data_IF_534436628176
#
_entry.id   IF_534436628176
#
_cell.length_a   1.000
_cell.length_b   1.000
_cell.length_c   1.000
_cell.angle_alpha   90.00
_cell.angle_beta   90.00
_cell.angle_gamma   90.00
#
_symmetry.space_group_name_H-M   'P 1'
#
loop_
_entity.id
_entity.type
_entity.pdbx_description
1 polymer ?
#
# COMPACT_ATOMS: atom_id res chain seq x y z
N UNK A 1 8.90 -68.09 61.80
CA UNK A 1 7.93 -68.23 60.45
C UNK A 1 7.57 -66.40 60.49
N UNK A 2 8.60 -65.33 59.71
CA UNK A 2 8.18 -63.95 60.17
C UNK A 2 7.82 -63.19 59.13
N UNK A 3 6.51 -62.66 58.57
CA UNK A 3 5.84 -62.08 57.69
C UNK A 3 7.02 -60.70 57.41
N UNK A 4 7.42 -60.50 56.42
CA UNK A 4 7.41 -59.18 55.96
C UNK A 4 6.67 -58.53 54.76
N UNK A 5 5.67 -57.19 55.31
CA UNK A 5 4.92 -56.33 54.40
C UNK A 5 5.43 -55.50 54.03
N UNK A 6 5.47 -55.39 52.29
CA UNK A 6 6.37 -54.13 51.87
C UNK A 6 5.17 -53.48 51.52
N UNK A 7 5.73 -51.83 52.03
CA UNK A 7 4.47 -50.91 51.80
C UNK A 7 5.39 -50.07 50.24
N UNK A 8 4.47 -50.03 49.57
CA UNK A 8 4.71 -49.78 48.48
C UNK A 8 3.82 -47.92 48.79
N UNK A 9 4.54 -46.76 48.13
CA UNK A 9 4.71 -45.93 48.46
C UNK A 9 4.21 -45.01 46.97
N UNK A 10 3.16 -45.27 46.75
CA UNK A 10 3.04 -44.32 45.66
C UNK A 10 3.07 -42.42 46.23
N UNK A 11 3.97 -42.35 45.08
CA UNK A 11 4.45 -40.37 45.03
C UNK A 11 3.52 -39.77 44.23
N UNK A 12 2.69 -39.31 44.27
CA UNK A 12 1.62 -38.57 43.03
C UNK A 12 2.96 -37.13 43.16
N UNK A 13 3.17 -37.37 41.64
CA UNK A 13 3.80 -36.17 41.28
C UNK A 13 2.73 -35.50 40.96
N UNK A 14 2.23 -34.05 42.15
CA UNK A 14 1.03 -33.10 40.96
C UNK A 14 2.07 -31.89 40.66
N UNK A 15 1.65 -32.42 39.02
CA UNK A 15 2.50 -31.51 38.00
C UNK A 15 1.50 -30.22 37.80
N UNK A 16 1.53 -28.74 38.15
CA UNK A 16 0.78 -27.91 38.10
C UNK A 16 0.53 -27.65 36.61
N UNK A 17 -0.37 -27.75 35.35
CA UNK A 17 -0.69 -27.44 34.46
C UNK A 17 -0.71 -25.89 34.54
N UNK A 18 0.39 -25.36 34.14
CA UNK A 18 0.69 -23.58 33.90
C UNK A 18 -0.42 -23.39 32.52
N UNK A 19 -1.64 -23.40 32.88
CA UNK A 19 -2.51 -22.58 31.33
C UNK A 19 -2.00 -20.94 31.34
N UNK A 20 -1.22 -20.93 30.24
CA UNK A 20 -0.74 -19.56 29.78
C UNK A 20 -2.10 -19.59 28.82
N UNK A 21 -2.66 -18.52 29.77
CA UNK A 21 -3.78 -17.36 29.50
C UNK A 21 -2.79 -16.61 27.99
N UNK A 22 -3.12 -16.83 26.90
CA UNK A 22 -2.33 -15.66 26.14
C UNK A 22 -3.78 -14.62 25.82
N UNK A 23 -2.86 -13.75 26.46
CA UNK A 23 -4.01 -12.50 26.65
C UNK A 23 -3.41 -12.33 25.14
N UNK A 24 -4.20 -11.87 24.17
CA UNK A 24 -4.24 -11.22 22.80
C UNK A 24 -4.59 -9.90 23.25
N UNK A 25 -3.58 -8.95 23.73
CA UNK A 25 -3.99 -7.43 23.62
C UNK A 25 -5.10 -7.12 21.70
N UNK A 26 -6.07 -6.51 22.39
CA UNK A 26 -6.26 -5.68 21.02
C UNK A 26 -5.27 -4.94 20.42
N UNK A 27 -4.77 -5.34 18.55
CA UNK A 27 -4.35 -4.71 18.48
C UNK A 27 -5.32 -3.16 17.62
N UNK A 28 -4.66 -2.25 18.07
CA UNK A 28 -5.53 -1.27 17.72
C UNK A 28 -5.46 -0.92 16.11
N UNK A 29 -5.73 -1.63 15.29
CA UNK A 29 -5.33 -1.38 14.43
C UNK A 29 -5.61 0.09 13.52
N UNK A 30 -5.20 1.08 13.32
CA UNK A 30 -5.49 2.55 13.51
C UNK A 30 -5.46 2.51 11.41
N UNK A 31 -7.30 2.84 11.77
CA UNK A 31 -8.00 3.04 10.32
C UNK A 31 -7.80 4.34 10.07
N UNK A 32 -6.83 4.36 8.71
CA UNK A 32 -7.38 5.87 7.96
C UNK A 32 -8.08 5.69 7.25
N UNK A 33 -9.34 6.08 7.30
CA UNK A 33 -10.41 6.78 6.53
C UNK A 33 -10.60 8.09 5.79
N UNK A 34 -10.17 8.45 4.75
CA UNK A 34 -10.20 9.38 4.17
C UNK A 34 -10.99 9.35 2.88
N UNK A 35 -12.56 9.95 2.94
CA UNK A 35 -13.46 10.21 1.65
C UNK A 35 -13.47 11.60 1.57
N UNK A 36 -12.72 12.13 1.60
CA UNK A 36 -12.42 13.46 1.19
C UNK A 36 -13.54 14.48 1.04
N UNK A 37 -14.25 14.50 2.15
CA UNK A 37 -15.89 15.15 2.98
C UNK A 37 -15.00 16.21 3.45
N UNK A 38 -13.84 16.19 4.47
CA UNK A 38 -12.91 17.27 4.25
C UNK A 38 -12.12 17.86 4.29
N UNK A 39 -11.50 18.75 3.46
CA UNK A 39 -10.97 19.56 2.51
C UNK A 39 -9.21 19.45 3.56
N UNK A 40 -9.69 19.76 4.55
CA UNK A 40 -8.37 19.81 6.02
C UNK A 40 -8.09 18.48 6.55
N UNK A 41 -8.61 17.62 5.61
CA UNK A 41 -8.69 15.84 6.64
C UNK A 41 -6.98 15.78 7.31
N UNK A 42 -7.23 15.58 8.79
CA UNK A 42 -6.16 15.41 9.44
C UNK A 42 -4.35 14.24 8.47
N UNK A 43 -3.77 14.68 8.43
CA UNK A 43 -3.10 13.62 7.56
C UNK A 43 -2.86 13.05 6.20
N UNK A 44 -3.68 14.14 5.64
CA UNK A 44 -3.59 14.24 4.01
C UNK A 44 -2.63 15.25 3.73
N UNK A 45 -1.96 15.21 3.13
CA UNK A 45 -0.88 16.57 2.25
C UNK A 45 -1.00 16.30 0.65
N UNK A 46 -1.90 17.40 0.19
CA UNK A 46 -1.73 17.89 -0.89
C UNK A 46 -0.40 18.56 -1.33
N UNK A 47 0.58 17.80 -1.90
CA UNK A 47 2.21 18.02 -1.81
C UNK A 47 1.83 18.91 -2.88
N UNK A 48 1.40 18.35 -4.09
CA UNK A 48 1.56 19.51 -5.39
C UNK A 48 0.40 19.04 -6.34
N UNK A 49 0.11 20.49 -7.23
CA UNK A 49 -0.70 20.54 -7.90
C UNK A 49 -1.83 21.09 -7.22
N UNK A 50 -3.02 22.04 -8.21
CA UNK A 50 -3.89 22.18 -7.86
C UNK A 50 -5.28 21.36 -7.35
N UNK A 51 -4.87 21.09 -6.04
CA UNK A 51 -6.45 19.52 -5.72
C UNK A 51 -7.43 20.26 -5.23
N UNK A 52 -8.55 20.09 -5.55
CA UNK A 52 -9.96 20.09 -4.86
C UNK A 52 -10.55 19.02 -4.29
N UNK A 53 -11.02 19.31 -3.19
CA UNK A 53 -11.56 17.76 -2.39
C UNK A 53 -13.25 18.77 -2.81
N UNK A 54 -14.15 17.89 -2.99
CA UNK A 54 -15.57 18.17 -3.59
C UNK A 54 -16.39 17.49 -3.31
N UNK A 55 -17.23 16.97 -3.46
CA UNK A 55 -18.34 15.60 -3.12
C UNK A 55 -17.82 14.45 -2.98
N UNK A 56 -17.14 14.48 -1.67
CA UNK A 56 -16.31 12.68 -1.32
C UNK A 56 -15.37 12.93 -2.31
N UNK A 57 -14.33 13.34 -3.49
CA UNK A 57 -13.70 13.62 -4.25
C UNK A 57 -12.55 14.56 -4.31
N UNK A 58 -11.46 13.48 -4.54
CA UNK A 58 -10.15 14.41 -4.85
C UNK A 58 -9.78 14.53 -5.92
N UNK A 59 -9.70 15.89 -6.45
CA UNK A 59 -9.37 15.97 -7.84
C UNK A 59 -8.44 17.09 -8.20
N UNK A 60 -7.65 16.51 -9.27
CA UNK A 60 -6.50 17.55 -10.05
C UNK A 60 -6.52 17.11 -11.59
N UNK A 61 -6.03 17.98 -11.83
CA UNK A 61 -5.33 17.97 -13.40
C UNK A 61 -4.01 18.16 -13.76
N UNK A 62 -3.22 17.28 -14.41
CA UNK A 62 -2.22 17.50 -14.62
C UNK A 62 -1.44 18.60 -15.45
N UNK A 63 -0.79 19.76 -14.62
CA UNK A 63 -0.22 20.61 -15.30
C UNK A 63 1.04 20.36 -15.92
N UNK A 64 1.61 20.16 -17.08
CA UNK A 64 2.99 20.35 -17.91
C UNK A 64 3.54 21.23 -17.25
N UNK A 65 4.01 22.52 -17.02
CA UNK A 65 4.27 23.71 -16.81
C UNK A 65 4.82 22.60 -15.14
N UNK A 66 4.14 22.49 -14.15
CA UNK A 66 4.28 21.97 -12.57
C UNK A 66 5.14 20.26 -13.41
N UNK A 67 4.90 19.87 -13.93
CA UNK A 67 5.74 18.41 -14.67
C UNK A 67 6.83 18.48 -15.11
N UNK A 68 7.13 19.77 -15.86
CA UNK A 68 8.32 19.75 -16.27
C UNK A 68 9.14 20.36 -15.10
N UNK A 69 8.72 20.99 -14.14
CA UNK A 69 9.26 21.66 -12.56
C UNK A 69 9.77 20.83 -12.15
N UNK A 70 8.93 20.07 -11.86
CA UNK A 70 9.42 18.97 -10.75
C UNK A 70 10.02 17.47 -11.25
N UNK A 71 10.78 17.64 -12.61
CA UNK A 71 11.50 16.53 -13.15
C UNK A 71 10.33 15.34 -13.71
N UNK A 72 9.54 15.77 -14.46
CA UNK A 72 8.76 15.00 -14.55
C UNK A 72 7.59 14.12 -13.64
N UNK A 73 7.47 14.63 -12.43
CA UNK A 73 6.57 14.10 -11.19
C UNK A 73 5.14 14.66 -11.66
N UNK A 74 3.83 14.88 -11.46
CA UNK A 74 2.46 15.06 -11.73
C UNK A 74 2.16 15.57 -10.44
N UNK A 75 0.80 15.89 -9.93
CA UNK A 75 0.21 16.26 -8.68
C UNK A 75 0.38 15.13 -7.94
N UNK A 76 0.22 15.45 -6.82
CA UNK A 76 0.82 14.44 -5.41
C UNK A 76 0.00 15.10 -4.04
N UNK A 77 -1.02 13.46 -3.78
CA UNK A 77 -1.38 13.18 -2.85
C UNK A 77 -0.30 12.15 -1.68
N UNK A 78 -0.63 13.36 -0.13
CA UNK A 78 0.22 11.25 0.72
C UNK A 78 -0.55 11.57 1.81
N UNK A 79 -0.50 10.67 2.33
CA UNK A 79 -0.51 10.03 3.81
C UNK A 79 0.66 9.24 4.38
N UNK A 80 0.88 9.38 5.69
CA UNK A 80 2.23 9.24 6.46
C UNK A 80 1.56 8.24 7.91
N UNK A 81 0.92 6.98 7.55
CA UNK A 81 0.42 6.47 8.83
C UNK A 81 1.91 5.75 8.75
N UNK A 82 1.48 5.15 10.55
CA UNK A 82 2.59 4.15 10.82
C UNK A 82 1.68 2.83 11.16
N UNK A 83 2.83 1.99 9.98
CA UNK A 83 2.18 0.76 10.36
C UNK A 83 3.44 -0.30 10.16
N UNK A 84 2.87 -1.79 10.76
CA UNK A 84 4.28 -2.29 10.15
C UNK A 84 3.20 -3.64 9.20
N UNK A 85 1.90 -3.78 9.25
CA UNK A 85 1.35 -4.58 8.39
C UNK A 85 0.19 -3.87 7.85
N UNK A 86 -1.02 -4.09 7.07
CA UNK A 86 -2.27 -3.61 6.59
C UNK A 86 -2.72 -3.70 5.37
N UNK A 87 -3.47 -3.19 4.92
CA UNK A 87 -3.63 -3.15 3.42
C UNK A 87 -4.38 -1.47 3.16
N UNK A 88 -4.12 -1.21 1.79
CA UNK A 88 -4.74 -0.20 1.37
C UNK A 88 -5.51 -0.28 0.19
N UNK A 89 -6.47 0.50 0.75
CA UNK A 89 -7.65 0.73 -0.81
C UNK A 89 -7.94 2.13 -1.00
N UNK A 90 -8.18 2.30 -2.41
CA UNK A 90 -8.85 3.86 -2.87
C UNK A 90 -9.53 3.62 -4.28
N UNK A 91 -10.02 4.41 -4.46
CA UNK A 91 -10.80 4.45 -6.05
C UNK A 91 -10.32 5.40 -6.58
N UNK A 92 -10.39 5.47 -7.87
CA UNK A 92 -9.95 6.59 -8.64
C UNK A 92 -10.56 6.40 -10.16
N UNK A 93 -10.47 7.35 -11.15
CA UNK A 93 -11.09 7.45 -12.08
C UNK A 93 -10.14 8.35 -12.87
N UNK A 94 -9.06 7.77 -13.58
CA UNK A 94 -8.33 8.67 -14.67
C UNK A 94 -9.17 9.07 -15.61
N UNK A 95 -8.59 10.31 -16.30
CA UNK A 95 -9.54 11.16 -17.59
C UNK A 95 -7.85 11.70 -17.99
N UNK A 96 -7.67 10.55 -19.48
CA UNK A 96 -6.77 11.24 -20.56
C UNK A 96 -5.25 11.75 -19.60
N UNK A 97 -5.34 10.75 -18.61
CA UNK A 97 -3.90 10.75 -17.78
C UNK A 97 -2.67 9.95 -18.82
N UNK A 98 -1.35 10.55 -18.77
CA UNK A 98 -0.56 9.83 -19.28
C UNK A 98 0.49 8.78 -18.79
N UNK A 99 -0.08 9.61 -17.54
CA UNK A 99 0.80 8.10 -16.06
C UNK A 99 -0.28 8.17 -14.79
N UNK A 100 -0.54 7.06 -14.41
CA UNK A 100 -0.75 7.24 -12.90
C UNK A 100 0.01 6.31 -11.81
N UNK A 101 0.53 6.86 -10.73
CA UNK A 101 1.37 5.93 -9.42
C UNK A 101 1.40 6.30 -8.67
N UNK A 102 1.08 4.74 -8.20
CA UNK A 102 0.89 4.47 -6.38
C UNK A 102 2.43 3.90 -5.94
N UNK A 103 2.72 4.55 -4.96
CA UNK A 103 4.02 4.31 -4.25
C UNK A 103 3.23 4.51 -2.67
N UNK A 104 3.63 3.15 -2.03
CA UNK A 104 4.04 2.89 -1.07
C UNK A 104 5.79 2.97 -0.30
N UNK A 105 5.93 3.81 0.64
CA UNK A 105 7.35 4.13 0.70
C UNK A 105 7.23 3.88 2.53
N UNK A 106 8.67 2.99 2.43
CA UNK A 106 9.13 2.90 4.22
C UNK A 106 10.39 3.82 4.22
N UNK A 107 11.27 3.40 4.08
CA UNK A 107 13.18 4.02 4.48
C UNK A 107 13.46 3.71 2.86
N UNK A 108 12.58 3.97 1.95
CA UNK A 108 12.74 3.44 0.87
C UNK A 108 11.45 3.22 0.15
N UNK A 109 11.40 2.77 -1.55
CA UNK A 109 10.01 2.14 -2.00
C UNK A 109 9.82 0.81 -1.29
N UNK A 110 8.65 0.19 -1.27
CA UNK A 110 8.07 -1.08 -0.70
C UNK A 110 7.39 -1.94 -2.14
N UNK A 111 6.26 -1.11 -2.82
CA UNK A 111 6.27 -1.28 -3.87
C UNK A 111 5.73 -0.01 -4.60
N UNK A 112 5.42 -0.07 -6.01
CA UNK A 112 5.19 0.98 -7.21
C UNK A 112 4.36 0.44 -8.35
N UNK A 113 2.96 0.81 -8.44
CA UNK A 113 2.40 0.68 -9.31
C UNK A 113 2.21 1.65 -10.37
N UNK A 114 2.82 1.50 -11.50
CA UNK A 114 2.82 2.52 -12.76
C UNK A 114 2.13 1.89 -13.97
N UNK A 115 0.50 2.97 -13.81
CA UNK A 115 -0.49 2.57 -15.13
C UNK A 115 -0.11 3.31 -15.86
N UNK A 116 0.25 3.34 -17.16
CA UNK A 116 0.52 4.19 -18.41
C UNK A 116 -0.79 4.06 -19.67
N UNK A 117 -0.68 5.48 -19.95
CA UNK A 117 -1.37 5.16 -21.29
C UNK A 117 -0.29 5.00 -22.44
N UNK A 118 -0.50 3.45 -22.84
CA UNK A 118 0.02 2.57 -24.08
C UNK A 118 -0.84 2.86 -25.22
N UNK A 119 -1.62 3.71 -25.59
CA UNK A 119 -1.80 4.12 -26.68
C UNK A 119 -1.26 4.47 -27.85
N UNK A 120 -1.29 4.18 -29.42
CA UNK A 120 -0.62 5.01 -30.21
C UNK A 120 -0.36 6.38 -30.29
N UNK A 121 -1.00 6.79 -29.74
CA UNK A 121 -1.68 8.56 -29.71
C UNK A 121 -0.70 8.67 -28.51
N UNK A 122 -0.30 8.17 -27.61
CA UNK A 122 0.02 8.37 -26.05
C UNK A 122 0.83 9.57 -26.01
N UNK A 123 0.91 10.57 -25.75
CA UNK A 123 1.67 11.53 -25.50
C UNK A 123 2.94 11.21 -24.90
N UNK A 124 3.61 10.42 -23.79
CA UNK A 124 4.52 10.19 -24.15
C UNK A 124 5.63 9.12 -24.67
N UNK A 125 6.85 9.71 -25.49
CA UNK A 125 7.19 9.34 -26.49
C UNK A 125 7.91 8.23 -26.31
N UNK A 126 7.28 6.86 -25.15
CA UNK A 126 8.11 5.76 -25.20
C UNK A 126 7.06 4.64 -25.28
N UNK A 127 7.20 4.39 -26.85
CA UNK A 127 6.00 3.06 -27.08
C UNK A 127 6.36 1.51 -26.43
N UNK A 128 7.54 1.60 -25.83
CA UNK A 128 7.99 -0.04 -24.62
C UNK A 128 7.42 0.47 -23.46
N UNK A 129 7.03 1.36 -23.41
CA UNK A 129 6.59 1.87 -21.29
C UNK A 129 5.41 0.79 -21.31
N UNK A 130 5.16 -0.17 -20.45
CA UNK A 130 4.27 -0.91 -20.50
C UNK A 130 3.44 -0.66 -18.66
N UNK A 131 2.20 -0.69 -18.43
CA UNK A 131 1.83 -0.53 -16.65
C UNK A 131 2.71 -2.09 -16.10
N UNK A 132 3.07 -1.52 -14.99
CA UNK A 132 3.54 -2.33 -14.38
C UNK A 132 3.32 -2.26 -12.49
N UNK A 133 3.72 -3.35 -12.15
CA UNK A 133 4.32 -3.40 -10.32
C UNK A 133 5.63 -3.43 -10.18
N UNK A 134 6.04 -2.73 -9.27
CA UNK A 134 7.49 -3.09 -8.78
C UNK A 134 7.98 -3.35 -7.45
N UNK A 135 7.84 -4.44 -6.59
CA UNK A 135 8.12 -4.72 -5.50
C UNK A 135 9.62 -4.80 -5.19
N UNK A 136 9.76 -4.69 -3.53
CA UNK A 136 11.18 -4.47 -3.05
C UNK A 136 11.15 -5.58 -1.42
N UNK A 137 11.89 -6.56 -2.21
CA UNK A 137 11.91 -7.34 -0.76
C UNK A 137 12.84 -6.54 0.50
N UNK A 138 14.06 -5.70 -0.54
CA UNK A 138 14.58 -5.03 0.51
C UNK A 138 14.62 -3.53 0.26
N UNK A 139 15.63 -2.59 1.07
CA UNK A 139 15.41 -1.35 0.95
C UNK A 139 15.94 -0.76 -0.42
N UNK A 140 15.25 0.17 -1.30
CA UNK A 140 15.49 0.17 -3.11
C UNK A 140 16.08 0.94 -2.43
N UNK A 141 17.39 1.24 -3.57
CA UNK A 141 18.50 1.96 -4.03
C UNK A 141 18.65 2.36 -5.55
N UNK A 142 20.10 2.84 -6.00
CA UNK A 142 20.83 3.08 -7.17
C UNK A 142 20.96 1.46 -7.67
N UNK A 143 21.21 0.63 -6.59
CA UNK A 143 21.28 -0.41 -6.92
C UNK A 143 20.09 -1.63 -7.09
N UNK A 144 19.51 -1.25 -6.35
CA UNK A 144 18.19 -2.12 -5.53
C UNK A 144 17.26 -1.66 -6.96
N UNK A 145 16.43 -2.17 -7.65
CA UNK A 145 15.89 -1.51 -8.57
C UNK A 145 14.40 -2.35 -7.98
N UNK A 146 14.59 -3.41 -7.42
CA UNK A 146 13.54 -3.95 -7.19
C UNK A 146 12.44 -5.15 -8.15
N UNK A 147 11.75 -5.85 -8.11
CA UNK A 147 11.68 -6.67 -9.34
C UNK A 147 10.21 -6.31 -9.89
N UNK A 148 10.21 -6.13 -11.24
CA UNK A 148 8.93 -6.27 -12.22
C UNK A 148 8.22 -7.25 -12.01
N UNK A 149 6.80 -6.58 -11.85
CA UNK A 149 5.67 -8.11 -11.88
C UNK A 149 4.99 -7.26 -12.46
N UNK A 150 4.09 -8.22 -13.73
CA UNK A 150 3.21 -8.19 -14.25
C UNK A 150 2.57 -8.93 -14.13
N UNK A 151 1.50 -8.88 -13.24
CA UNK A 151 0.10 -10.07 -13.19
C UNK A 151 -0.63 -10.01 -14.61
N UNK A 152 -0.80 -11.45 -14.48
CA UNK A 152 -1.87 -11.55 -16.05
C UNK A 152 -3.08 -10.95 -15.42
N UNK A 153 -3.63 -9.75 -16.78
CA UNK A 153 -4.76 -9.06 -16.51
C UNK A 153 -4.47 -7.93 -15.90
N UNK A 154 -2.97 -7.10 -15.70
CA UNK A 154 -2.86 -6.23 -15.41
C UNK A 154 -2.91 -4.79 -16.03
N UNK A 155 -3.71 -4.18 -15.52
CA UNK A 155 -4.65 -3.11 -16.67
C UNK A 155 -3.77 -2.07 -16.83
N UNK A 156 -3.89 -1.07 -18.70
CA UNK A 156 -3.07 -0.62 -18.87
C UNK A 156 -4.26 0.85 -18.61
N UNK A 157 -4.11 2.42 -18.94
CA UNK A 157 -4.75 3.20 -18.57
C UNK A 157 -5.56 3.30 -19.70
N UNK A 158 -5.84 3.34 -21.30
CA UNK A 158 -6.59 3.06 -22.00
C UNK A 158 -7.81 2.83 -21.31
N UNK A 159 -7.96 1.06 -20.76
CA UNK A 159 -8.45 0.15 -20.23
C UNK A 159 -9.95 0.85 -19.12
N UNK A 160 -8.64 1.75 -18.42
CA UNK A 160 -9.36 2.56 -17.44
C UNK A 160 -10.13 4.05 -17.77
N UNK A 161 -9.94 4.32 -18.75
CA UNK A 161 -10.14 5.97 -18.82
C UNK A 161 -11.90 6.32 -19.06
N UNK A 162 -11.92 7.32 -18.18
CA UNK A 162 -13.05 7.41 -17.55
C UNK A 162 -14.26 6.80 -16.73
N UNK A 163 -13.50 5.75 -16.05
CA UNK A 163 -14.05 4.93 -15.34
C UNK A 163 -13.88 4.67 -14.46
N UNK A 164 -14.58 4.63 -13.22
CA UNK A 164 -14.38 4.43 -11.66
C UNK A 164 -13.75 2.67 -11.31
N UNK A 165 -12.10 2.50 -10.69
CA UNK A 165 -11.34 1.73 -10.58
C UNK A 165 -11.37 1.47 -8.74
N UNK A 166 -10.96 0.82 -8.63
CA UNK A 166 -11.12 0.28 -7.08
C UNK A 166 -9.53 -0.68 -7.51
#
# INVERSE_FOLDING_TARGET
>A
MSFHEEHFMLRYVWTPILLALLVTAPSTATEIRDNFSDAQFAGRVADRGAWKFENQVATCVADLKLYKQYKNHGPILKWSPKFTDGSVQFAFRPDKCQRVVFTLNGDGHIFRVSLLDTSENSPVPNAKATSRLIAWSTKSSKQNKGDTIKPEGFPDLPALNGRWTK
#
